data_IF_177121226641
#
_entry.id   IF_177121226641
#
_cell.length_a   1.000
_cell.length_b   1.000
_cell.length_c   1.000
_cell.angle_alpha   90.00
_cell.angle_beta   90.00
_cell.angle_gamma   90.00
#
_symmetry.space_group_name_H-M   'P 1'
#
loop_
_entity.id
_entity.type
_entity.pdbx_description
1 polymer ?
#
# COMPACT_ATOMS: atom_id res chain seq x y z
N UNK A 1 -12.03 44.22 -29.75
CA UNK A 1 -10.85 42.46 -29.50
C UNK A 1 -9.89 43.53 -28.46
N UNK A 2 -9.69 43.31 -26.82
CA UNK A 2 -8.84 43.40 -25.99
C UNK A 2 -9.34 42.66 -24.75
N UNK A 3 -8.62 42.04 -24.29
CA UNK A 3 -9.62 40.61 -23.38
C UNK A 3 -9.21 41.51 -21.63
N UNK A 4 -10.06 41.11 -20.73
CA UNK A 4 -9.93 40.54 -19.68
C UNK A 4 -9.59 41.45 -18.27
N UNK A 5 -10.32 42.21 -17.59
CA UNK A 5 -9.79 42.39 -16.39
C UNK A 5 -11.02 41.81 -15.17
N UNK A 6 -10.14 40.60 -14.68
CA UNK A 6 -10.48 40.49 -13.39
C UNK A 6 -12.24 39.93 -12.65
N UNK A 7 -12.08 38.43 -12.32
CA UNK A 7 -12.60 38.41 -10.63
C UNK A 7 -12.51 36.29 -10.39
N UNK A 8 -11.68 36.38 -10.24
CA UNK A 8 -11.56 35.54 -8.15
C UNK A 8 -13.13 34.88 -8.34
N UNK A 9 -12.70 33.35 -8.15
CA UNK A 9 -13.62 32.68 -7.69
C UNK A 9 -12.81 31.47 -7.07
N UNK A 10 -12.56 31.87 -5.78
CA UNK A 10 -12.35 30.45 -5.08
C UNK A 10 -12.66 29.40 -5.05
N UNK A 11 -11.84 28.24 -4.87
CA UNK A 11 -12.58 26.97 -4.19
C UNK A 11 -12.33 25.60 -5.11
N UNK A 12 -10.93 25.57 -5.12
CA UNK A 12 -10.45 23.76 -4.56
C UNK A 12 -9.23 23.86 -4.23
N UNK A 13 -9.03 23.19 -2.83
CA UNK A 13 -7.91 23.52 -2.41
C UNK A 13 -6.45 22.61 -2.62
N UNK A 14 -5.13 23.11 -2.29
CA UNK A 14 -4.38 22.31 -2.59
C UNK A 14 -4.17 20.91 -1.73
N UNK A 15 -4.04 20.23 -2.16
CA UNK A 15 -3.29 18.70 -1.77
C UNK A 15 -2.09 19.20 -1.08
N UNK A 16 -1.63 19.92 -0.53
CA UNK A 16 -0.85 19.85 0.74
C UNK A 16 -0.81 18.61 1.16
N UNK A 17 0.12 17.74 0.87
CA UNK A 17 0.17 16.76 1.43
C UNK A 17 1.26 17.07 2.27
N UNK A 18 1.49 17.50 3.64
CA UNK A 18 2.62 17.77 4.48
C UNK A 18 2.63 16.86 5.04
N UNK A 19 3.71 15.99 4.41
CA UNK A 19 4.37 14.73 4.93
C UNK A 19 5.44 14.89 5.87
N UNK A 20 4.47 14.63 6.92
CA UNK A 20 5.31 15.11 8.48
C UNK A 20 6.10 13.59 8.21
N UNK A 21 7.25 14.08 9.09
CA UNK A 21 8.42 12.77 9.33
C UNK A 21 8.16 11.75 9.74
N UNK A 22 6.53 12.07 10.16
CA UNK A 22 6.09 10.51 10.98
C UNK A 22 5.54 10.04 10.41
N UNK A 23 4.70 10.19 9.08
CA UNK A 23 3.98 9.32 7.92
C UNK A 23 4.44 8.41 7.24
N UNK A 24 6.03 9.10 6.70
CA UNK A 24 6.88 8.15 6.22
C UNK A 24 7.58 7.12 7.15
N UNK A 25 7.70 7.15 8.44
CA UNK A 25 7.80 6.66 9.12
C UNK A 25 7.54 5.17 9.55
N UNK A 26 6.42 5.29 9.65
CA UNK A 26 5.22 4.31 9.63
C UNK A 26 5.42 3.04 8.24
N UNK A 27 5.41 3.69 7.29
CA UNK A 27 5.80 2.53 6.39
C UNK A 27 6.91 1.77 6.52
N UNK A 28 8.08 2.81 6.64
CA UNK A 28 9.45 2.57 6.55
C UNK A 28 9.32 1.02 8.04
N UNK A 29 9.15 1.42 9.12
CA UNK A 29 8.74 0.32 10.64
C UNK A 29 8.05 -0.91 10.05
N UNK A 30 6.83 -0.67 9.52
CA UNK A 30 6.12 -1.70 8.86
C UNK A 30 7.18 -2.71 7.94
N UNK A 31 8.09 -2.14 7.05
CA UNK A 31 8.84 -3.07 6.47
C UNK A 31 9.75 -3.65 6.96
N UNK A 32 10.59 -3.02 7.60
CA UNK A 32 11.22 -3.05 9.03
C UNK A 32 11.14 -4.82 9.82
N UNK A 33 9.46 -4.70 9.97
CA UNK A 33 9.51 -6.23 10.87
C UNK A 33 8.59 -6.41 9.93
N UNK A 34 8.21 -6.41 8.80
CA UNK A 34 8.23 -7.32 7.81
C UNK A 34 9.28 -8.14 7.32
N UNK A 35 10.33 -7.72 7.30
CA UNK A 35 11.42 -8.14 6.92
C UNK A 35 12.05 -8.95 7.88
N UNK A 36 11.84 -8.87 9.39
CA UNK A 36 11.58 -9.82 10.41
C UNK A 36 10.37 -10.37 10.29
N UNK A 37 9.89 -10.85 9.63
CA UNK A 37 8.67 -12.00 9.43
C UNK A 37 7.47 -11.75 9.98
N UNK A 38 7.33 -10.33 10.42
CA UNK A 38 6.08 -10.49 11.55
C UNK A 38 4.71 -10.17 10.61
N UNK A 39 3.58 -10.60 10.87
CA UNK A 39 2.57 -10.88 10.23
C UNK A 39 1.60 -9.89 9.97
N UNK A 40 1.70 -9.53 11.81
CA UNK A 40 0.93 -7.79 12.00
C UNK A 40 1.65 -6.72 10.52
N UNK A 41 3.03 -6.72 10.80
CA UNK A 41 3.13 -6.03 9.66
C UNK A 41 2.92 -6.25 7.78
N UNK A 42 2.86 -7.02 8.05
CA UNK A 42 2.32 -7.37 6.53
C UNK A 42 1.16 -6.60 6.11
N UNK A 43 0.13 -7.03 7.34
CA UNK A 43 -1.26 -6.64 7.14
C UNK A 43 -1.68 -5.29 7.57
N UNK A 44 -0.54 -4.35 7.98
CA UNK A 44 -0.53 -2.78 8.54
C UNK A 44 0.14 -2.20 7.26
N UNK A 45 0.70 -3.00 6.73
CA UNK A 45 1.68 -2.24 5.18
C UNK A 45 -0.04 -2.37 4.27
N UNK A 46 -0.45 -3.56 4.08
CA UNK A 46 -1.56 -3.69 3.45
C UNK A 46 -2.73 -2.58 3.32
N UNK A 47 -3.17 -2.59 4.73
CA UNK A 47 -3.82 -1.49 4.84
C UNK A 47 -3.66 0.08 4.57
N UNK A 48 -2.17 -0.03 4.88
CA UNK A 48 -1.83 1.58 4.44
C UNK A 48 -1.78 1.68 2.73
N UNK A 49 -1.30 0.92 2.02
CA UNK A 49 -1.61 0.86 0.69
C UNK A 49 -2.70 0.91 0.36
N UNK A 50 -3.68 -0.03 1.08
CA UNK A 50 -5.08 0.12 0.29
C UNK A 50 -5.89 1.55 0.38
N UNK A 51 -5.53 1.98 1.81
CA UNK A 51 -6.38 3.68 1.76
C UNK A 51 -5.34 4.41 1.58
N UNK A 52 -4.07 4.33 0.99
CA UNK A 52 -3.38 4.99 0.82
C UNK A 52 -2.88 6.46 1.84
N UNK A 53 -3.01 5.49 3.26
CA UNK A 53 -2.47 6.65 4.71
C UNK A 53 -0.89 6.36 4.71
N UNK A 54 -0.31 7.41 5.63
CA UNK A 54 0.96 7.37 6.15
C UNK A 54 1.65 7.41 5.03
N UNK A 55 0.90 8.47 3.95
CA UNK A 55 2.62 8.56 2.59
C UNK A 55 2.47 7.87 1.71
N UNK A 56 1.48 6.17 1.50
CA UNK A 56 1.72 5.55 0.65
C UNK A 56 0.29 6.18 0.04
N UNK A 57 0.75 6.23 -1.61
CA UNK A 57 -0.31 6.23 -1.96
C UNK A 57 -1.09 5.32 -2.05
N UNK A 58 -2.37 5.26 -2.72
CA UNK A 58 -3.58 4.02 -3.06
C UNK A 58 -3.03 3.32 -3.91
N UNK A 59 -2.46 2.19 -3.43
CA UNK A 59 -1.80 1.11 -4.77
C UNK A 59 -2.77 -0.02 -4.11
N UNK A 60 -3.21 -0.90 -5.19
CA UNK A 60 -3.91 -2.18 -5.03
C UNK A 60 -3.26 -3.47 -4.74
N UNK A 61 -2.20 -3.46 -5.77
CA UNK A 61 -1.50 -4.64 -6.33
C UNK A 61 0.05 -4.40 -5.00
N UNK A 62 0.33 -3.39 -4.64
CA UNK A 62 1.25 -3.56 -3.42
C UNK A 62 0.17 -3.55 -2.21
N UNK A 63 -1.36 -3.34 -1.91
CA UNK A 63 -2.27 -3.86 -1.08
C UNK A 63 -2.58 -5.35 -0.78
N UNK A 64 -2.68 -5.79 -2.00
CA UNK A 64 -2.83 -7.46 -2.37
C UNK A 64 -1.57 -8.20 -1.92
N UNK A 65 -0.30 -7.89 -2.61
CA UNK A 65 1.02 -8.36 -2.57
C UNK A 65 0.99 -8.32 -0.82
N UNK A 66 0.93 -7.76 0.17
CA UNK A 66 0.86 -7.57 1.82
C UNK A 66 -0.18 -8.46 2.41
N UNK A 67 -1.52 -8.65 1.86
CA UNK A 67 -2.53 -8.95 2.76
C UNK A 67 -2.08 -10.70 2.17
N UNK A 68 -1.72 -10.47 0.96
CA UNK A 68 -1.54 -12.00 0.20
C UNK A 68 -0.42 -12.48 1.01
N UNK A 69 0.50 -12.12 1.72
CA UNK A 69 1.77 -12.79 2.65
C UNK A 69 1.26 -12.84 4.35
N UNK A 70 0.90 -11.98 4.75
CA UNK A 70 -0.47 -12.06 6.10
C UNK A 70 -0.86 -13.45 5.98
N UNK A 71 -2.07 -13.41 5.23
CA UNK A 71 -3.18 -14.70 4.83
C UNK A 71 -2.07 -16.25 4.84
N UNK A 72 -1.24 -15.78 3.98
CA UNK A 72 -0.38 -17.30 4.12
C UNK A 72 0.09 -17.17 5.16
N UNK A 73 0.34 -16.87 6.38
CA UNK A 73 1.09 -17.11 7.24
C UNK A 73 -0.01 -17.67 8.42
N UNK A 74 -1.35 -17.20 7.97
CA UNK A 74 -2.83 -17.50 8.90
C UNK A 74 -3.44 -16.34 9.22
N UNK A 75 -3.18 -15.22 8.90
CA UNK A 75 -3.91 -14.07 9.18
C UNK A 75 -5.24 -13.93 8.73
N UNK A 76 -6.50 -14.23 9.54
CA UNK A 76 -7.48 -14.58 8.94
C UNK A 76 -8.09 -13.04 7.92
N UNK A 77 -8.06 -11.78 8.85
CA UNK A 77 -8.54 -10.43 8.65
C UNK A 77 -7.65 -9.94 7.11
N UNK A 78 -6.53 -10.47 7.13
CA UNK A 78 -5.80 -10.14 5.66
C UNK A 78 -6.34 -11.10 4.40
N UNK A 79 -6.87 -12.32 4.61
CA UNK A 79 -7.42 -13.30 3.80
C UNK A 79 -8.95 -12.34 3.38
N UNK A 80 -9.35 -12.07 3.65
CA UNK A 80 -10.69 -11.17 4.07
C UNK A 80 -10.23 -9.91 3.30
N UNK A 81 -9.82 -8.56 3.60
CA UNK A 81 -9.17 -7.78 2.82
C UNK A 81 -8.74 -8.41 1.27
N UNK A 82 -7.47 -9.33 1.35
CA UNK A 82 -7.36 -9.58 -0.04
C UNK A 82 -8.17 -9.90 -0.92
N UNK A 83 -9.27 -10.79 -0.50
CA UNK A 83 -10.32 -10.89 -1.52
C UNK A 83 -11.39 -9.56 -1.56
N UNK A 84 -11.64 -9.47 -1.09
CA UNK A 84 -12.73 -7.62 -0.76
C UNK A 84 -11.81 -6.79 -1.77
N UNK A 85 -10.58 -6.33 -1.63
CA UNK A 85 -9.80 -5.63 -2.87
C UNK A 85 -9.46 -6.27 -4.25
N UNK A 86 -9.64 -7.70 -4.11
CA UNK A 86 -9.50 -8.26 -5.58
C UNK A 86 -10.90 -8.39 -6.37
N UNK A 87 -12.00 -7.75 -5.65
CA UNK A 87 -13.06 -7.64 -6.42
C UNK A 87 -12.67 -6.23 -7.60
N UNK A 88 -11.91 -4.89 -7.11
CA UNK A 88 -11.49 -4.23 -8.02
C UNK A 88 -10.10 -4.13 -8.63
N UNK A 89 -9.70 -5.33 -8.71
CA UNK A 89 -7.97 -5.55 -9.38
C UNK A 89 -8.45 -6.40 -10.54
N UNK A 90 -7.96 -5.83 -11.81
CA UNK A 90 -7.69 -7.01 -12.74
C UNK A 90 -6.90 -8.75 -12.67
N UNK A 91 -7.16 -8.99 -13.68
CA UNK A 91 -6.29 -10.26 -13.03
C UNK A 91 -4.96 -10.08 -13.49
N UNK A 92 -4.54 -9.16 -14.30
CA UNK A 92 -3.39 -8.74 -14.76
C UNK A 92 -2.37 -8.29 -12.72
N UNK A 93 -3.60 -7.31 -12.50
CA UNK A 93 -2.86 -6.77 -11.51
C UNK A 93 -2.82 -8.14 -10.07
N UNK A 94 -3.52 -8.73 -10.44
CA UNK A 94 -3.45 -9.87 -8.95
C UNK A 94 -1.80 -10.55 -9.58
N UNK A 95 -2.28 -10.57 -10.67
CA UNK A 95 -1.10 -11.88 -11.24
C UNK A 95 0.49 -10.97 -10.94
N UNK A 96 0.34 -9.86 -11.15
CA UNK A 96 1.15 -8.99 -10.46
C UNK A 96 1.87 -8.88 -8.96
N UNK A 97 0.76 -8.50 -8.17
CA UNK A 97 0.58 -8.63 -6.78
C UNK A 97 1.21 -10.05 -6.30
N UNK A 98 0.83 -11.23 -6.78
CA UNK A 98 1.14 -12.85 -6.45
C UNK A 98 2.61 -13.01 -6.56
N UNK A 99 2.97 -12.27 -7.63
CA UNK A 99 4.26 -12.29 -8.43
C UNK A 99 5.05 -11.71 -7.32
N UNK A 100 5.28 -10.39 -6.96
CA UNK A 100 6.01 -9.89 -5.68
C UNK A 100 5.72 -10.32 -4.86
N UNK A 101 4.93 -10.60 -4.21
CA UNK A 101 4.81 -11.57 -2.86
C UNK A 101 5.83 -12.49 -3.22
N UNK A 102 5.80 -13.66 -4.02
CA UNK A 102 6.57 -14.97 -4.53
C UNK A 102 8.20 -13.87 -4.01
N UNK A 103 8.63 -13.13 -5.06
CA UNK A 103 9.77 -12.52 -4.83
C UNK A 103 10.18 -12.00 -3.62
N UNK A 104 9.12 -11.49 -2.70
CA UNK A 104 9.48 -10.96 -1.50
C UNK A 104 10.22 -12.31 -0.67
N UNK A 105 9.07 -13.15 -0.46
CA UNK A 105 9.51 -14.42 0.26
C UNK A 105 10.64 -15.15 -0.28
N UNK A 106 10.91 -15.18 -1.43
CA UNK A 106 12.25 -15.73 -2.05
C UNK A 106 13.85 -14.95 -1.91
N UNK A 107 13.36 -13.79 -1.84
CA UNK A 107 14.46 -12.48 -1.47
C UNK A 107 14.82 -12.37 0.14
N UNK A 108 13.80 -12.79 0.73
CA UNK A 108 13.77 -13.25 2.12
C UNK A 108 14.83 -13.91 2.83
N UNK A 109 14.55 -15.69 2.31
CA UNK A 109 14.92 -16.94 2.18
C UNK A 109 16.70 -16.76 1.76
N UNK A 110 16.59 -15.97 0.80
CA UNK A 110 18.31 -15.57 0.19
C UNK A 110 18.97 -14.79 1.11
N UNK A 111 18.35 -13.75 2.17
CA UNK A 111 19.17 -13.36 3.10
C UNK A 111 19.18 -14.23 3.88
N UNK A 112 18.95 -15.19 4.78
CA UNK A 112 18.69 -15.98 5.43
C UNK A 112 19.59 -17.28 5.88
N UNK A 113 20.08 -17.49 4.23
CA UNK A 113 20.97 -18.64 3.57
C UNK A 113 22.51 -17.71 3.61
#
# INVERSE_FOLDING_TARGET
>A
MEWSRIEEFAKIRPAQGSTGPGESLFIARCLADAAAGDMAAYYDLGVAYSTGSHGAGSDLIEAHKWFNLAAVKGHEEAAWCRADISEEMTAREIAEAQRRAREWLAAGERRAA
#
